data_IF_344998580760
#
_entry.id   IF_344998580760
#
_cell.length_a   1.000
_cell.length_b   1.000
_cell.length_c   1.000
_cell.angle_alpha   90.00
_cell.angle_beta   90.00
_cell.angle_gamma   90.00
#
_symmetry.space_group_name_H-M   'P 1'
#
loop_
_entity.id
_entity.type
_entity.pdbx_description
1 polymer ?
2 non-polymer ?
3 non-polymer ?
#
# COMPACT_ATOMS: atom_id res chain seq x y z
N UNK A 5 10.68 -28.02 -14.03
CA UNK A 5 12.07 -28.43 -13.78
C UNK A 5 12.76 -27.49 -12.81
N UNK A 6 12.45 -26.19 -12.91
CA UNK A 6 13.24 -25.17 -12.23
C UNK A 6 12.43 -24.32 -11.26
N UNK A 7 12.66 -23.01 -11.32
CA UNK A 7 12.07 -22.08 -10.36
C UNK A 7 11.70 -20.80 -11.11
N UNK A 8 10.49 -20.30 -10.90
CA UNK A 8 10.12 -18.98 -11.40
C UNK A 8 10.35 -17.97 -10.30
N UNK A 9 11.15 -16.96 -10.60
CA UNK A 9 11.53 -15.95 -9.64
C UNK A 9 10.77 -14.66 -9.90
N UNK A 10 10.56 -13.90 -8.83
CA UNK A 10 9.96 -12.57 -8.91
C UNK A 10 10.67 -11.68 -7.89
N UNK A 11 11.10 -10.50 -8.33
CA UNK A 11 11.88 -9.58 -7.50
C UNK A 11 11.14 -8.26 -7.43
N UNK A 12 10.86 -7.81 -6.21
CA UNK A 12 10.21 -6.53 -5.95
C UNK A 12 11.17 -5.59 -5.24
N UNK A 13 11.11 -4.31 -5.60
CA UNK A 13 11.97 -3.30 -5.02
C UNK A 13 11.13 -2.11 -4.57
N UNK A 14 11.31 -1.70 -3.31
CA UNK A 14 10.66 -0.53 -2.75
C UNK A 14 11.73 0.47 -2.33
N UNK A 15 11.71 1.65 -2.94
CA UNK A 15 12.62 2.73 -2.59
C UNK A 15 11.82 3.68 -1.72
N UNK A 16 11.84 3.44 -0.40
CA UNK A 16 11.04 4.18 0.53
C UNK A 16 11.73 5.42 1.07
N UNK A 17 11.11 6.02 2.09
CA UNK A 17 11.64 7.25 2.67
C UNK A 17 12.81 6.98 3.61
N UNK A 18 12.84 5.82 4.25
CA UNK A 18 13.94 5.45 5.14
C UNK A 18 14.60 4.13 4.81
N UNK A 19 13.93 3.22 4.10
CA UNK A 19 14.48 1.91 3.76
C UNK A 19 14.34 1.67 2.27
N UNK A 20 15.34 1.01 1.69
CA UNK A 20 15.28 0.48 0.33
C UNK A 20 15.25 -1.03 0.44
N UNK A 21 14.12 -1.64 0.10
CA UNK A 21 13.90 -3.07 0.29
C UNK A 21 13.83 -3.77 -1.05
N UNK A 22 14.66 -4.81 -1.20
CA UNK A 22 14.64 -5.68 -2.37
C UNK A 22 14.34 -7.10 -1.93
N UNK A 23 13.30 -7.69 -2.50
CA UNK A 23 12.84 -9.02 -2.11
C UNK A 23 12.91 -9.97 -3.29
N UNK A 24 13.41 -11.18 -3.06
CA UNK A 24 13.49 -12.23 -4.06
C UNK A 24 12.68 -13.41 -3.58
N UNK A 25 11.73 -13.85 -4.39
CA UNK A 25 10.86 -14.94 -4.01
C UNK A 25 10.61 -15.89 -5.17
N UNK A 26 10.42 -17.17 -4.82
CA UNK A 26 10.07 -18.20 -5.77
C UNK A 26 8.56 -18.40 -5.79
N UNK A 27 8.01 -18.61 -6.98
CA UNK A 27 6.61 -18.98 -7.11
C UNK A 27 6.48 -20.49 -6.93
N UNK A 28 5.68 -20.90 -5.97
CA UNK A 28 5.42 -22.31 -5.73
C UNK A 28 4.11 -22.73 -6.37
N UNK A 29 3.92 -24.02 -6.64
CA UNK A 29 2.63 -24.47 -7.19
C UNK A 29 1.43 -24.07 -6.34
N UNK A 30 1.63 -23.91 -5.03
CA UNK A 30 0.58 -23.43 -4.14
C UNK A 30 -0.02 -22.12 -4.63
N UNK A 31 0.82 -21.22 -5.12
CA UNK A 31 0.53 -19.82 -5.17
C UNK A 31 1.19 -19.03 -4.07
N UNK A 32 1.86 -19.70 -3.15
CA UNK A 32 2.68 -19.06 -2.13
C UNK A 32 4.02 -18.65 -2.73
N UNK A 33 4.66 -17.68 -2.08
CA UNK A 33 5.94 -17.16 -2.51
C UNK A 33 7.00 -17.62 -1.51
N UNK A 34 8.00 -18.36 -2.01
CA UNK A 34 9.12 -18.81 -1.18
C UNK A 34 10.17 -17.69 -1.17
N UNK A 35 10.15 -16.86 -0.14
CA UNK A 35 11.06 -15.74 -0.04
C UNK A 35 12.47 -16.27 0.27
N UNK A 36 13.38 -16.07 -0.68
CA UNK A 36 14.73 -16.63 -0.59
C UNK A 36 15.81 -15.55 -0.53
N UNK A 37 15.44 -14.27 -0.62
CA UNK A 37 16.42 -13.21 -0.58
C UNK A 37 15.85 -11.89 -0.08
N UNK A 38 16.55 -11.26 0.86
CA UNK A 38 16.13 -9.99 1.43
C UNK A 38 17.29 -9.01 1.30
N UNK A 39 16.97 -7.75 0.96
CA UNK A 39 17.97 -6.72 0.87
C UNK A 39 17.50 -5.42 1.49
N UNK A 40 18.21 -4.95 2.51
CA UNK A 40 17.86 -3.72 3.21
C UNK A 40 19.00 -2.72 3.12
N UNK A 41 18.64 -1.43 3.10
CA UNK A 41 19.59 -0.35 2.98
C UNK A 41 18.92 0.95 3.39
N UNK A 42 19.55 1.77 4.23
CA UNK A 42 18.96 3.06 4.59
C UNK A 42 18.85 3.96 3.36
N UNK A 43 17.61 4.34 3.03
CA UNK A 43 17.31 5.05 1.80
C UNK A 43 17.94 6.44 1.85
N UNK A 44 19.12 6.57 1.25
CA UNK A 44 19.83 7.84 1.19
C UNK A 44 19.55 8.54 -0.13
N UNK A 45 19.14 9.79 -0.05
CA UNK A 45 18.91 10.62 -1.21
C UNK A 45 17.47 10.88 -1.59
N UNK A 46 16.51 10.64 -0.68
CA UNK A 46 15.10 10.83 -0.98
C UNK A 46 14.45 11.66 0.10
N UNK A 47 13.93 12.82 -0.27
CA UNK A 47 13.04 13.60 0.60
C UNK A 47 11.69 12.93 0.62
N UNK A 48 10.67 13.64 1.11
CA UNK A 48 9.30 13.14 0.93
C UNK A 48 8.71 13.60 -0.39
N UNK A 49 9.17 14.73 -0.94
CA UNK A 49 8.78 15.13 -2.27
C UNK A 49 9.32 14.24 -3.36
N UNK A 50 10.34 13.43 -3.06
CA UNK A 50 10.90 12.52 -4.02
C UNK A 50 12.40 12.38 -3.94
N UNK A 51 13.04 12.10 -5.07
CA UNK A 51 14.48 11.95 -5.13
C UNK A 51 15.13 13.34 -5.22
N UNK A 52 16.16 13.57 -4.39
CA UNK A 52 16.92 14.81 -4.44
C UNK A 52 18.39 14.60 -4.80
N UNK A 53 18.82 13.35 -5.00
CA UNK A 53 20.22 13.06 -5.30
C UNK A 53 20.26 11.68 -5.96
N UNK A 54 20.44 11.66 -7.27
CA UNK A 54 20.32 10.42 -8.02
C UNK A 54 21.46 9.46 -7.69
N UNK A 55 22.70 9.95 -7.67
CA UNK A 55 23.84 9.08 -7.42
C UNK A 55 23.74 8.39 -6.06
N UNK A 56 23.10 9.05 -5.09
CA UNK A 56 22.93 8.42 -3.78
C UNK A 56 21.94 7.26 -3.85
N UNK A 57 20.85 7.44 -4.60
CA UNK A 57 19.82 6.40 -4.67
C UNK A 57 20.31 5.22 -5.50
N UNK A 58 21.18 5.46 -6.49
CA UNK A 58 21.72 4.36 -7.27
C UNK A 58 22.54 3.43 -6.40
N UNK A 59 23.43 4.01 -5.58
CA UNK A 59 24.21 3.20 -4.64
C UNK A 59 23.32 2.51 -3.63
N UNK A 60 22.22 3.14 -3.23
CA UNK A 60 21.29 2.53 -2.28
C UNK A 60 20.59 1.32 -2.90
N UNK A 61 20.17 1.44 -4.16
CA UNK A 61 19.44 0.36 -4.80
C UNK A 61 20.34 -0.83 -5.05
N UNK A 62 21.51 -0.60 -5.66
CA UNK A 62 22.42 -1.70 -5.95
C UNK A 62 22.90 -2.38 -4.68
N UNK A 63 23.01 -1.64 -3.59
CA UNK A 63 23.37 -2.25 -2.30
C UNK A 63 22.29 -3.24 -1.86
N UNK A 64 21.03 -2.81 -1.85
CA UNK A 64 19.94 -3.71 -1.50
C UNK A 64 19.78 -4.83 -2.53
N UNK A 65 20.04 -4.54 -3.81
CA UNK A 65 19.96 -5.58 -4.83
C UNK A 65 21.06 -6.61 -4.63
N UNK A 66 22.28 -6.15 -4.33
CA UNK A 66 23.40 -7.07 -4.19
C UNK A 66 23.21 -8.01 -3.01
N UNK A 67 22.65 -7.50 -1.90
CA UNK A 67 22.48 -8.34 -0.72
C UNK A 67 21.46 -9.44 -0.96
N UNK A 68 20.29 -9.08 -1.50
CA UNK A 68 19.27 -10.08 -1.80
C UNK A 68 19.73 -11.02 -2.91
N UNK A 69 20.53 -10.52 -3.85
CA UNK A 69 21.06 -11.37 -4.91
C UNK A 69 22.00 -12.44 -4.35
N UNK A 70 22.83 -12.05 -3.38
CA UNK A 70 23.76 -13.00 -2.78
C UNK A 70 23.05 -13.97 -1.84
N UNK A 71 22.08 -13.46 -1.07
CA UNK A 71 21.35 -14.31 -0.14
C UNK A 71 20.53 -15.37 -0.86
N UNK A 72 20.06 -15.06 -2.07
CA UNK A 72 19.23 -15.98 -2.85
C UNK A 72 20.03 -16.82 -3.84
N UNK A 73 21.32 -16.51 -4.04
CA UNK A 73 22.16 -17.22 -5.00
C UNK A 73 21.54 -17.19 -6.40
N UNK A 74 21.14 -15.99 -6.83
CA UNK A 74 20.52 -15.80 -8.14
C UNK A 74 21.20 -14.63 -8.84
N UNK A 75 20.52 -14.09 -9.85
CA UNK A 75 21.04 -12.94 -10.60
C UNK A 75 19.84 -12.07 -10.99
N UNK A 76 19.60 -11.02 -10.21
CA UNK A 76 18.46 -10.15 -10.45
C UNK A 76 18.73 -9.29 -11.67
N UNK A 77 17.83 -9.36 -12.66
CA UNK A 77 17.94 -8.56 -13.87
C UNK A 77 16.75 -7.64 -14.08
N UNK A 78 15.58 -7.97 -13.56
CA UNK A 78 14.39 -7.13 -13.68
C UNK A 78 13.66 -7.12 -12.35
N UNK A 79 12.98 -6.01 -12.06
CA UNK A 79 12.31 -5.82 -10.77
C UNK A 79 10.90 -5.30 -11.01
N UNK A 80 10.07 -5.47 -9.98
CA UNK A 80 8.74 -4.85 -9.90
C UNK A 80 8.86 -3.68 -8.93
N UNK A 81 8.71 -2.46 -9.45
CA UNK A 81 9.01 -1.24 -8.71
C UNK A 81 7.75 -0.69 -8.07
N UNK A 82 7.82 -0.41 -6.78
CA UNK A 82 6.74 0.26 -6.08
C UNK A 82 6.74 1.75 -6.42
N UNK A 83 5.62 2.41 -6.10
CA UNK A 83 5.49 3.84 -6.39
C UNK A 83 4.48 4.44 -5.41
N UNK A 84 4.95 5.34 -4.56
CA UNK A 84 4.11 6.13 -3.67
C UNK A 84 4.27 7.60 -4.02
N UNK A 85 3.43 8.42 -3.41
CA UNK A 85 3.49 9.85 -3.62
C UNK A 85 2.13 10.48 -3.40
N UNK A 86 2.12 11.81 -3.42
CA UNK A 86 0.90 12.56 -3.16
C UNK A 86 -0.04 12.54 -4.36
N UNK A 87 0.50 12.75 -5.56
CA UNK A 87 -0.33 12.95 -6.74
C UNK A 87 -0.74 11.63 -7.36
N UNK A 88 -1.21 10.70 -6.53
CA UNK A 88 -1.85 9.47 -6.99
C UNK A 88 -3.34 9.62 -6.73
N UNK A 89 -4.16 9.34 -7.75
CA UNK A 89 -5.60 9.51 -7.65
C UNK A 89 -6.28 8.33 -8.32
N UNK A 90 -7.62 8.35 -8.30
CA UNK A 90 -8.41 7.27 -8.85
C UNK A 90 -9.66 7.83 -9.50
N UNK A 91 -10.33 6.98 -10.29
CA UNK A 91 -11.62 7.28 -10.87
C UNK A 91 -12.24 5.97 -11.36
N UNK A 92 -13.56 5.98 -11.47
CA UNK A 92 -14.32 4.78 -11.84
C UNK A 92 -15.15 5.07 -13.08
N UNK A 93 -15.01 4.22 -14.09
CA UNK A 93 -15.73 4.35 -15.34
C UNK A 93 -16.62 3.13 -15.57
N UNK A 94 -17.56 3.29 -16.51
CA UNK A 94 -18.54 2.25 -16.83
C UNK A 94 -18.65 2.16 -18.35
N UNK A 95 -18.39 0.97 -18.90
CA UNK A 95 -18.52 0.75 -20.33
C UNK A 95 -19.59 -0.28 -20.64
N UNK A 96 -20.08 -0.27 -21.88
CA UNK A 96 -21.13 -1.21 -22.29
C UNK A 96 -20.96 -1.53 -23.77
N UNK A 97 -21.01 -2.81 -24.11
CA UNK A 97 -20.84 -3.25 -25.50
C UNK A 97 -21.92 -4.28 -25.85
N UNK A 98 -22.31 -4.41 -27.11
CA UNK A 98 -23.16 -5.53 -27.51
C UNK A 98 -22.38 -6.83 -27.48
N UNK A 99 -22.99 -7.87 -26.91
CA UNK A 99 -22.31 -9.16 -26.77
C UNK A 99 -22.20 -9.82 -28.14
N UNK A 100 -20.98 -10.18 -28.52
CA UNK A 100 -20.74 -10.78 -29.83
C UNK A 100 -21.41 -12.14 -29.91
N UNK A 101 -22.35 -12.28 -30.86
CA UNK A 101 -23.08 -13.53 -31.11
C UNK A 101 -23.80 -14.03 -29.85
N UNK A 102 -24.15 -13.09 -28.96
CA UNK A 102 -24.88 -13.39 -27.73
C UNK A 102 -24.16 -14.42 -26.86
N UNK A 103 -22.84 -14.48 -26.99
CA UNK A 103 -22.00 -15.30 -26.12
C UNK A 103 -20.71 -14.53 -25.85
N UNK A 104 -20.42 -14.32 -24.56
CA UNK A 104 -19.30 -13.46 -24.18
C UNK A 104 -17.99 -14.16 -24.55
N UNK A 105 -17.28 -13.61 -25.54
CA UNK A 105 -15.94 -14.03 -25.88
C UNK A 105 -14.92 -13.05 -25.30
N UNK A 106 -13.64 -13.40 -25.42
CA UNK A 106 -12.60 -12.57 -24.85
C UNK A 106 -12.53 -11.20 -25.51
N UNK A 107 -12.83 -11.12 -26.81
CA UNK A 107 -12.82 -9.84 -27.49
C UNK A 107 -13.96 -8.94 -27.02
N UNK A 108 -15.06 -9.53 -26.54
CA UNK A 108 -16.11 -8.76 -25.89
C UNK A 108 -15.58 -8.08 -24.63
N UNK A 109 -14.86 -8.84 -23.81
CA UNK A 109 -14.29 -8.30 -22.57
C UNK A 109 -13.26 -7.23 -22.87
N UNK A 110 -12.41 -7.46 -23.88
CA UNK A 110 -11.29 -6.56 -24.13
C UNK A 110 -11.74 -5.19 -24.62
N UNK A 111 -12.85 -5.12 -25.36
CA UNK A 111 -13.32 -3.85 -25.90
C UNK A 111 -14.11 -3.03 -24.88
N UNK A 112 -14.89 -3.67 -24.01
CA UNK A 112 -15.64 -2.91 -23.01
C UNK A 112 -14.70 -2.35 -21.94
N UNK A 113 -13.63 -3.09 -21.62
CA UNK A 113 -12.60 -2.55 -20.74
C UNK A 113 -11.83 -1.45 -21.46
N UNK A 114 -11.63 -1.60 -22.77
CA UNK A 114 -10.94 -0.57 -23.54
C UNK A 114 -11.74 0.72 -23.58
N UNK A 115 -13.06 0.62 -23.81
CA UNK A 115 -13.88 1.82 -23.86
C UNK A 115 -14.05 2.47 -22.50
N UNK A 116 -13.77 1.75 -21.41
CA UNK A 116 -13.85 2.34 -20.08
C UNK A 116 -12.58 3.14 -19.76
N UNK A 117 -11.42 2.57 -20.06
CA UNK A 117 -10.15 3.25 -19.79
C UNK A 117 -9.82 4.35 -20.80
N UNK A 118 -10.54 4.42 -21.92
CA UNK A 118 -10.30 5.44 -22.93
C UNK A 118 -11.14 6.68 -22.66
N UNK A 119 -10.87 7.31 -21.52
CA UNK A 119 -11.59 8.49 -21.08
C UNK A 119 -10.58 9.57 -20.71
N UNK A 120 -11.07 10.80 -20.57
CA UNK A 120 -10.24 11.90 -20.10
C UNK A 120 -9.78 11.63 -18.68
N UNK A 121 -8.51 11.92 -18.41
CA UNK A 121 -7.88 11.60 -17.13
C UNK A 121 -7.38 12.89 -16.50
N UNK A 122 -7.35 12.90 -15.17
CA UNK A 122 -6.90 14.04 -14.36
C UNK A 122 -5.73 14.77 -15.00
N UNK A 123 -5.75 16.10 -14.91
CA UNK A 123 -4.73 16.95 -15.52
C UNK A 123 -3.34 16.49 -15.12
N UNK A 124 -2.51 16.21 -16.14
CA UNK A 124 -1.13 15.76 -15.95
C UNK A 124 -1.08 14.41 -15.24
N UNK A 125 -1.89 13.47 -15.70
CA UNK A 125 -1.89 12.11 -15.16
C UNK A 125 -1.90 11.11 -16.30
N UNK A 126 -1.36 9.92 -16.01
CA UNK A 126 -1.43 8.78 -16.91
C UNK A 126 -1.98 7.59 -16.15
N UNK A 127 -2.57 6.65 -16.89
CA UNK A 127 -3.16 5.49 -16.26
C UNK A 127 -2.06 4.55 -15.79
N UNK A 128 -2.05 4.27 -14.49
CA UNK A 128 -1.09 3.37 -13.88
C UNK A 128 -1.62 1.95 -13.74
N UNK A 129 -2.91 1.80 -13.43
CA UNK A 129 -3.54 0.50 -13.28
C UNK A 129 -4.96 0.56 -13.83
N UNK A 130 -5.32 -0.41 -14.66
CA UNK A 130 -6.69 -0.60 -15.12
C UNK A 130 -7.21 -1.86 -14.45
N UNK A 131 -8.07 -1.69 -13.46
CA UNK A 131 -8.57 -2.82 -12.67
C UNK A 131 -10.07 -2.98 -12.88
N UNK A 132 -10.52 -3.98 -13.63
CA UNK A 132 -11.96 -4.22 -13.74
C UNK A 132 -12.55 -4.62 -12.40
N UNK A 133 -13.72 -4.09 -12.10
CA UNK A 133 -14.41 -4.37 -10.84
C UNK A 133 -15.40 -5.53 -10.98
N UNK A 134 -16.39 -5.38 -11.86
CA UNK A 134 -17.37 -6.43 -12.06
C UNK A 134 -18.07 -6.20 -13.40
N UNK A 135 -18.78 -7.24 -13.86
CA UNK A 135 -19.48 -7.19 -15.14
C UNK A 135 -20.97 -7.43 -14.92
N UNK A 136 -21.77 -6.95 -15.87
CA UNK A 136 -23.23 -7.09 -15.81
C UNK A 136 -23.73 -7.53 -17.18
N UNK A 137 -24.12 -8.79 -17.28
CA UNK A 137 -24.64 -9.36 -18.53
C UNK A 137 -26.15 -9.43 -18.42
N UNK A 138 -26.84 -8.53 -19.12
CA UNK A 138 -28.30 -8.53 -19.18
C UNK A 138 -28.92 -8.57 -17.79
N UNK A 139 -28.50 -7.62 -16.95
CA UNK A 139 -29.03 -7.43 -15.60
C UNK A 139 -28.70 -8.60 -14.68
N UNK A 140 -27.60 -9.30 -14.93
CA UNK A 140 -26.94 -10.12 -13.93
C UNK A 140 -25.74 -9.30 -13.43
N UNK A 141 -25.97 -8.48 -12.42
CA UNK A 141 -24.90 -7.64 -11.92
C UNK A 141 -23.92 -8.45 -11.07
N UNK A 142 -22.72 -7.91 -10.91
CA UNK A 142 -21.72 -8.51 -10.04
C UNK A 142 -21.08 -9.78 -10.56
N UNK A 143 -20.71 -9.81 -11.84
CA UNK A 143 -20.03 -10.96 -12.43
C UNK A 143 -18.54 -10.69 -12.44
N UNK A 144 -17.75 -11.69 -12.05
CA UNK A 144 -16.29 -11.56 -12.04
C UNK A 144 -15.68 -12.07 -13.35
N UNK A 145 -15.84 -13.36 -13.63
CA UNK A 145 -15.32 -13.98 -14.84
C UNK A 145 -16.48 -14.22 -15.80
N UNK A 146 -16.69 -13.35 -16.78
CA UNK A 146 -17.89 -13.43 -17.63
C UNK A 146 -17.71 -14.13 -18.97
N UNK A 147 -16.50 -14.56 -19.33
CA UNK A 147 -16.28 -15.17 -20.63
C UNK A 147 -17.03 -16.49 -20.71
N UNK A 148 -17.80 -16.67 -21.77
CA UNK A 148 -18.54 -17.88 -22.02
C UNK A 148 -20.03 -17.76 -21.78
N UNK A 149 -20.46 -16.84 -20.92
CA UNK A 149 -21.86 -16.70 -20.58
C UNK A 149 -22.65 -16.14 -21.75
N UNK A 150 -23.98 -16.27 -21.66
CA UNK A 150 -24.89 -15.82 -22.71
C UNK A 150 -25.58 -14.52 -22.30
N UNK A 151 -25.88 -13.69 -23.29
CA UNK A 151 -26.53 -12.43 -23.04
C UNK A 151 -26.44 -11.54 -24.27
N UNK A 152 -27.17 -10.43 -24.20
CA UNK A 152 -27.24 -9.49 -25.32
C UNK A 152 -26.33 -8.29 -25.12
N UNK A 153 -26.46 -7.61 -23.97
CA UNK A 153 -25.65 -6.45 -23.65
C UNK A 153 -24.90 -6.68 -22.35
N UNK A 154 -23.64 -6.25 -22.32
CA UNK A 154 -22.77 -6.44 -21.17
C UNK A 154 -22.23 -5.10 -20.71
N UNK A 155 -22.32 -4.84 -19.41
CA UNK A 155 -21.75 -3.67 -18.78
C UNK A 155 -20.52 -4.08 -17.97
N UNK A 156 -19.54 -3.19 -17.92
CA UNK A 156 -18.31 -3.44 -17.16
C UNK A 156 -17.97 -2.21 -16.33
N UNK A 157 -17.63 -2.45 -15.06
CA UNK A 157 -17.18 -1.41 -14.15
C UNK A 157 -15.67 -1.55 -13.97
N UNK A 158 -14.93 -0.50 -14.27
CA UNK A 158 -13.47 -0.53 -14.27
C UNK A 158 -12.95 0.54 -13.33
N UNK A 159 -12.01 0.16 -12.47
CA UNK A 159 -11.36 1.07 -11.54
C UNK A 159 -10.01 1.50 -12.11
N UNK A 160 -9.78 2.81 -12.16
CA UNK A 160 -8.57 3.38 -12.74
C UNK A 160 -7.74 4.04 -11.65
N UNK A 161 -6.49 3.63 -11.53
CA UNK A 161 -5.53 4.27 -10.65
C UNK A 161 -4.57 5.10 -11.50
N UNK A 162 -4.61 6.41 -11.34
CA UNK A 162 -3.82 7.33 -12.15
C UNK A 162 -2.74 8.00 -11.30
N UNK A 163 -1.65 8.38 -11.96
CA UNK A 163 -0.52 9.01 -11.30
C UNK A 163 0.04 10.10 -12.20
N UNK A 164 0.76 11.04 -11.59
CA UNK A 164 1.41 12.09 -12.36
C UNK A 164 2.48 11.48 -13.27
N UNK A 165 2.69 12.12 -14.43
CA UNK A 165 3.54 11.54 -15.46
C UNK A 165 4.99 11.44 -15.01
N UNK A 166 5.50 12.47 -14.34
CA UNK A 166 6.93 12.56 -14.05
C UNK A 166 7.32 11.94 -12.73
N UNK A 167 6.36 11.59 -11.87
CA UNK A 167 6.70 11.17 -10.51
C UNK A 167 7.46 9.85 -10.45
N UNK A 168 7.56 9.11 -11.56
CA UNK A 168 8.30 7.86 -11.58
C UNK A 168 9.61 7.95 -12.35
N UNK A 169 9.89 9.07 -13.02
CA UNK A 169 11.07 9.16 -13.87
C UNK A 169 12.36 8.98 -13.06
N UNK A 170 12.41 9.56 -11.86
CA UNK A 170 13.65 9.51 -11.08
C UNK A 170 13.94 8.10 -10.60
N UNK A 171 12.94 7.42 -10.03
CA UNK A 171 13.17 6.08 -9.51
C UNK A 171 13.36 5.06 -10.63
N UNK A 172 12.83 5.33 -11.82
CA UNK A 172 13.09 4.44 -12.96
C UNK A 172 14.53 4.61 -13.43
N UNK A 173 15.01 5.85 -13.51
CA UNK A 173 16.40 6.10 -13.84
C UNK A 173 17.34 5.46 -12.83
N UNK A 174 16.97 5.51 -11.54
CA UNK A 174 17.81 4.92 -10.50
C UNK A 174 17.95 3.41 -10.71
N UNK A 175 16.84 2.72 -10.92
CA UNK A 175 16.90 1.27 -11.12
C UNK A 175 17.58 0.94 -12.44
N UNK A 176 17.24 1.66 -13.51
CA UNK A 176 17.83 1.37 -14.82
C UNK A 176 19.33 1.64 -14.84
N UNK A 177 19.80 2.58 -14.02
CA UNK A 177 21.23 2.82 -13.91
C UNK A 177 21.95 1.76 -13.08
N UNK A 178 21.22 0.76 -12.58
CA UNK A 178 21.81 -0.42 -11.95
C UNK A 178 21.79 -1.64 -12.86
N UNK A 179 21.57 -1.44 -14.16
CA UNK A 179 21.48 -2.55 -15.08
C UNK A 179 20.24 -3.40 -14.91
N UNK A 180 19.15 -2.81 -14.43
CA UNK A 180 17.92 -3.55 -14.14
C UNK A 180 16.78 -2.98 -14.97
N UNK A 181 15.90 -3.87 -15.43
CA UNK A 181 14.68 -3.49 -16.14
C UNK A 181 13.53 -3.42 -15.15
N UNK A 182 12.60 -2.50 -15.40
CA UNK A 182 11.39 -2.36 -14.60
C UNK A 182 10.30 -3.22 -15.24
N UNK A 183 9.96 -4.33 -14.60
CA UNK A 183 8.88 -5.18 -15.10
C UNK A 183 7.57 -4.40 -15.14
N UNK A 184 7.26 -3.69 -14.06
CA UNK A 184 6.03 -2.91 -13.97
C UNK A 184 6.14 -1.99 -12.75
N UNK A 185 5.50 -0.82 -12.87
CA UNK A 185 5.39 0.11 -11.75
C UNK A 185 4.10 -0.17 -11.00
N UNK A 186 4.20 -0.49 -9.72
CA UNK A 186 3.07 -0.91 -8.90
C UNK A 186 2.78 0.17 -7.88
N UNK A 187 1.52 0.57 -7.78
CA UNK A 187 1.11 1.48 -6.71
C UNK A 187 1.32 0.81 -5.36
N UNK A 188 1.94 1.54 -4.43
CA UNK A 188 2.33 0.96 -3.16
C UNK A 188 1.13 0.47 -2.37
N UNK A 189 0.05 1.25 -2.37
CA UNK A 189 -1.15 0.84 -1.65
C UNK A 189 -1.80 -0.39 -2.25
N UNK A 190 -1.68 -0.57 -3.57
CA UNK A 190 -2.24 -1.75 -4.20
C UNK A 190 -1.48 -3.01 -3.81
N UNK A 191 -0.15 -2.95 -3.86
CA UNK A 191 0.66 -4.09 -3.42
C UNK A 191 0.43 -4.40 -1.95
N UNK A 192 0.15 -3.37 -1.14
CA UNK A 192 -0.05 -3.59 0.29
C UNK A 192 -1.22 -4.55 0.53
N UNK A 193 -2.38 -4.25 -0.04
CA UNK A 193 -3.54 -5.11 0.12
C UNK A 193 -3.37 -6.46 -0.57
N UNK A 194 -2.54 -6.54 -1.61
CA UNK A 194 -2.19 -7.84 -2.17
C UNK A 194 -1.53 -8.73 -1.12
N UNK A 195 -0.86 -8.13 -0.14
CA UNK A 195 -0.08 -8.86 0.85
C UNK A 195 -0.88 -9.15 2.13
N UNK A 196 -1.72 -8.23 2.57
CA UNK A 196 -2.37 -8.36 3.87
C UNK A 196 -3.80 -8.85 3.80
N UNK A 197 -4.39 -8.93 2.61
CA UNK A 197 -5.80 -9.28 2.47
C UNK A 197 -5.97 -10.74 2.07
N UNK A 198 -6.99 -11.37 2.62
CA UNK A 198 -7.51 -12.63 2.10
C UNK A 198 -8.67 -12.35 1.16
N UNK A 199 -8.95 -13.31 0.28
CA UNK A 199 -9.96 -13.08 -0.75
C UNK A 199 -11.36 -12.93 -0.15
N UNK A 200 -11.64 -13.62 0.96
CA UNK A 200 -12.97 -13.50 1.56
C UNK A 200 -13.17 -12.14 2.22
N UNK A 201 -12.09 -11.49 2.66
CA UNK A 201 -12.21 -10.14 3.21
C UNK A 201 -12.64 -9.15 2.13
N UNK A 202 -12.16 -9.34 0.89
CA UNK A 202 -12.62 -8.51 -0.21
C UNK A 202 -14.10 -8.77 -0.51
N UNK A 203 -14.55 -10.02 -0.38
CA UNK A 203 -15.95 -10.34 -0.58
C UNK A 203 -16.81 -9.75 0.53
N UNK A 204 -16.38 -9.92 1.79
CA UNK A 204 -17.13 -9.36 2.91
C UNK A 204 -17.12 -7.84 2.90
N UNK A 205 -16.09 -7.24 2.30
CA UNK A 205 -15.96 -5.80 2.32
C UNK A 205 -14.95 -5.33 3.36
N UNK A 206 -13.85 -4.73 2.89
CA UNK A 206 -12.77 -4.31 3.77
C UNK A 206 -12.16 -3.02 3.24
N UNK A 207 -11.40 -2.34 4.09
CA UNK A 207 -10.66 -1.14 3.71
C UNK A 207 -9.25 -1.25 4.28
N UNK A 208 -8.25 -1.21 3.41
CA UNK A 208 -6.86 -1.25 3.81
C UNK A 208 -6.34 0.17 3.93
N UNK A 209 -5.50 0.42 4.93
CA UNK A 209 -4.86 1.71 5.13
C UNK A 209 -3.37 1.44 5.28
N UNK A 210 -2.61 1.68 4.21
CA UNK A 210 -1.16 1.55 4.24
C UNK A 210 -0.57 2.84 4.80
N UNK A 211 -0.08 2.79 6.03
CA UNK A 211 0.40 3.96 6.74
C UNK A 211 1.92 3.96 6.68
N UNK A 212 2.47 4.81 5.82
CA UNK A 212 3.90 4.97 5.69
C UNK A 212 4.42 6.13 6.50
N UNK A 213 5.47 6.78 5.99
CA UNK A 213 6.02 7.95 6.64
C UNK A 213 5.33 9.23 6.24
N UNK A 214 5.07 9.40 4.95
CA UNK A 214 4.51 10.64 4.45
C UNK A 214 3.11 10.52 3.86
N UNK A 215 2.69 9.30 3.54
CA UNK A 215 1.39 9.07 2.93
C UNK A 215 0.62 7.99 3.68
N UNK A 216 -0.70 8.09 3.60
CA UNK A 216 -1.62 7.02 4.01
C UNK A 216 -2.33 6.56 2.74
N UNK A 217 -2.01 5.35 2.29
CA UNK A 217 -2.63 4.77 1.11
C UNK A 217 -3.86 3.99 1.53
N UNK A 218 -5.03 4.40 1.03
CA UNK A 218 -6.31 3.83 1.43
C UNK A 218 -6.94 3.15 0.22
N UNK A 219 -7.34 1.89 0.39
CA UNK A 219 -8.06 1.13 -0.63
C UNK A 219 -9.27 0.48 0.01
N UNK A 220 -10.39 0.51 -0.72
CA UNK A 220 -11.66 -0.04 -0.23
C UNK A 220 -12.11 -1.12 -1.19
N UNK A 221 -12.28 -2.34 -0.68
CA UNK A 221 -12.80 -3.46 -1.43
C UNK A 221 -14.19 -3.80 -0.89
N UNK A 222 -15.20 -3.77 -1.76
CA UNK A 222 -16.54 -4.24 -1.42
C UNK A 222 -17.04 -5.14 -2.54
N UNK A 223 -17.64 -6.27 -2.16
CA UNK A 223 -18.11 -7.23 -3.15
C UNK A 223 -17.00 -7.89 -3.93
N UNK A 224 -15.80 -7.97 -3.37
CA UNK A 224 -14.68 -8.58 -4.04
C UNK A 224 -14.00 -7.72 -5.09
N UNK A 225 -14.33 -6.44 -5.18
CA UNK A 225 -13.79 -5.55 -6.19
C UNK A 225 -13.23 -4.30 -5.55
N UNK A 226 -12.17 -3.77 -6.15
CA UNK A 226 -11.57 -2.53 -5.66
C UNK A 226 -12.44 -1.35 -6.03
N UNK A 227 -12.98 -0.67 -5.01
CA UNK A 227 -13.92 0.43 -5.21
C UNK A 227 -13.26 1.80 -5.19
N UNK A 228 -12.22 1.99 -4.38
CA UNK A 228 -11.71 3.33 -4.12
C UNK A 228 -10.21 3.27 -3.83
N UNK A 229 -9.50 4.32 -4.26
CA UNK A 229 -8.09 4.48 -3.98
C UNK A 229 -7.86 5.96 -3.66
N UNK A 230 -7.33 6.23 -2.46
CA UNK A 230 -7.13 7.60 -2.01
C UNK A 230 -5.81 7.69 -1.26
N UNK A 231 -5.04 8.74 -1.53
CA UNK A 231 -3.78 9.00 -0.88
C UNK A 231 -3.94 10.23 0.00
N UNK A 232 -3.76 10.06 1.31
CA UNK A 232 -3.80 11.15 2.27
C UNK A 232 -2.35 11.53 2.62
N UNK A 233 -1.94 12.78 2.43
CA UNK A 233 -0.52 13.12 2.56
C UNK A 233 -0.06 13.39 3.99
N UNK A 234 -0.63 12.67 4.95
CA UNK A 234 -0.28 12.85 6.36
C UNK A 234 -0.15 11.49 7.02
N UNK A 235 1.01 11.20 7.57
CA UNK A 235 1.25 9.90 8.19
C UNK A 235 2.16 10.03 9.41
N UNK A 236 3.06 9.06 9.59
CA UNK A 236 3.93 8.98 10.76
C UNK A 236 4.90 10.13 10.91
N UNK A 237 5.16 10.89 9.85
CA UNK A 237 6.08 12.02 9.96
C UNK A 237 5.42 13.20 10.66
N UNK A 238 4.11 13.39 10.46
CA UNK A 238 3.39 14.45 11.18
C UNK A 238 3.31 14.13 12.66
N UNK A 239 3.15 12.84 13.00
CA UNK A 239 3.17 12.43 14.41
C UNK A 239 4.53 12.72 15.02
N UNK A 240 5.60 12.42 14.29
CA UNK A 240 6.95 12.70 14.77
C UNK A 240 7.18 14.20 14.96
N UNK A 241 6.57 15.03 14.11
CA UNK A 241 6.71 16.47 14.27
C UNK A 241 6.03 16.95 15.55
N UNK A 242 4.91 16.31 15.92
CA UNK A 242 4.24 16.67 17.17
C UNK A 242 5.16 16.45 18.37
N UNK A 243 5.85 15.30 18.40
CA UNK A 243 6.72 14.98 19.52
C UNK A 243 7.90 15.94 19.58
N UNK A 244 8.45 16.31 18.41
CA UNK A 244 9.58 17.23 18.39
C UNK A 244 9.18 18.62 18.84
N UNK A 245 7.96 19.04 18.52
CA UNK A 245 7.49 20.39 18.85
C UNK A 245 6.90 20.46 20.25
N UNK A 246 6.17 19.43 20.68
CA UNK A 246 5.53 19.49 22.00
C UNK A 246 6.52 19.30 23.13
N UNK A 247 7.69 18.72 22.87
CA UNK A 247 8.67 18.45 23.91
C UNK A 247 9.98 19.20 23.75
N UNK A 248 10.20 19.87 22.61
CA UNK A 248 11.45 20.57 22.38
C UNK A 248 12.63 19.63 22.28
N UNK A 249 12.60 18.77 21.27
CA UNK A 249 13.62 17.74 21.07
C UNK A 249 13.86 17.59 19.57
N UNK A 250 15.09 17.28 19.16
CA UNK A 250 15.39 17.16 17.74
C UNK A 250 14.52 16.11 17.08
N UNK A 251 14.06 16.36 15.85
CA UNK A 251 13.22 15.36 15.16
C UNK A 251 13.90 14.01 14.99
N UNK A 252 15.23 13.98 14.89
CA UNK A 252 15.94 12.70 14.90
C UNK A 252 15.72 11.96 16.22
N UNK A 253 15.61 12.69 17.33
CA UNK A 253 15.33 12.05 18.62
C UNK A 253 13.84 11.83 18.80
N UNK A 254 13.00 12.72 18.28
CA UNK A 254 11.55 12.49 18.35
C UNK A 254 11.14 11.26 17.55
N UNK A 255 11.88 10.95 16.47
CA UNK A 255 11.61 9.72 15.74
C UNK A 255 12.02 8.50 16.55
N UNK A 256 13.13 8.59 17.27
CA UNK A 256 13.61 7.45 18.07
C UNK A 256 12.64 7.14 19.20
N UNK A 257 12.19 8.17 19.92
CA UNK A 257 11.31 7.94 21.07
C UNK A 257 9.94 7.43 20.63
N UNK A 258 9.50 7.81 19.43
CA UNK A 258 8.19 7.35 18.96
C UNK A 258 8.21 5.86 18.67
N UNK A 259 9.23 5.39 17.94
CA UNK A 259 9.30 3.96 17.64
C UNK A 259 9.65 3.16 18.88
N UNK A 260 10.45 3.72 19.78
CA UNK A 260 10.92 2.97 20.94
C UNK A 260 9.90 2.93 22.07
N UNK A 261 9.17 4.03 22.28
CA UNK A 261 8.26 4.11 23.42
C UNK A 261 6.91 4.73 23.06
N UNK A 262 6.61 4.94 21.78
CA UNK A 262 5.34 5.56 21.43
C UNK A 262 4.17 4.62 21.60
N UNK A 263 2.99 5.23 21.73
CA UNK A 263 1.75 4.49 21.86
C UNK A 263 0.59 5.39 21.44
N UNK A 264 -0.37 4.83 20.72
CA UNK A 264 -1.50 5.60 20.22
C UNK A 264 -2.62 5.77 21.23
N UNK A 265 -2.46 5.25 22.45
CA UNK A 265 -3.50 5.32 23.46
C UNK A 265 -2.86 5.63 24.80
N UNK A 266 -3.03 6.88 25.27
CA UNK A 266 -2.64 7.21 26.63
C UNK A 266 -3.51 6.58 27.70
N UNK A 267 -4.61 5.94 27.30
CA UNK A 267 -5.49 5.29 28.27
C UNK A 267 -4.83 4.06 28.89
N UNK A 268 -3.97 3.38 28.14
CA UNK A 268 -3.45 2.07 28.55
C UNK A 268 -2.01 2.13 29.04
N UNK A 269 -1.32 3.26 28.91
CA UNK A 269 0.07 3.36 29.34
C UNK A 269 0.12 3.68 30.83
N UNK A 270 1.08 3.08 31.51
CA UNK A 270 1.23 3.28 32.95
C UNK A 270 1.68 4.71 33.26
N UNK A 271 1.52 5.10 34.53
CA UNK A 271 1.95 6.40 35.01
C UNK A 271 3.38 6.40 35.51
N UNK A 272 4.01 5.23 35.66
CA UNK A 272 5.32 5.10 36.26
C UNK A 272 6.41 4.70 35.27
N UNK A 273 6.08 4.57 33.99
CA UNK A 273 7.09 4.30 32.96
C UNK A 273 7.60 5.64 32.44
N UNK A 274 8.84 5.97 32.80
CA UNK A 274 9.42 7.27 32.47
C UNK A 274 10.53 7.11 31.44
N UNK A 275 10.53 7.99 30.45
CA UNK A 275 11.51 7.98 29.38
C UNK A 275 12.36 9.24 29.47
N UNK A 276 13.59 9.15 28.95
CA UNK A 276 14.56 10.23 28.93
C UNK A 276 14.73 10.74 27.50
N UNK A 277 14.97 12.04 27.38
CA UNK A 277 14.99 12.68 26.06
C UNK A 277 16.13 13.70 25.97
N UNK A 278 16.89 13.68 24.88
CA UNK A 278 17.84 14.77 24.64
C UNK A 278 17.13 15.99 24.10
N UNK A 279 17.52 17.16 24.62
CA UNK A 279 16.86 18.41 24.27
C UNK A 279 17.67 19.18 23.22
N UNK A 280 17.07 20.28 22.75
CA UNK A 280 17.64 21.10 21.69
C UNK A 280 18.49 22.21 22.29
N UNK A 281 19.31 22.84 21.44
CA UNK A 281 20.17 23.92 21.88
C UNK A 281 21.30 23.50 22.77
N UNK A 282 21.66 22.21 22.79
CA UNK A 282 22.66 21.73 23.71
C UNK A 282 22.28 21.86 25.16
N UNK A 283 20.98 21.92 25.45
CA UNK A 283 20.42 22.14 26.77
C UNK A 283 20.23 20.81 27.49
N UNK A 284 20.05 20.82 28.81
CA UNK A 284 20.13 19.58 29.56
C UNK A 284 19.01 18.63 29.16
N UNK A 285 19.26 17.33 29.21
CA UNK A 285 18.21 16.36 28.85
C UNK A 285 17.05 16.43 29.82
N UNK A 286 15.86 16.09 29.31
CA UNK A 286 14.63 16.11 30.08
C UNK A 286 14.12 14.69 30.27
N UNK A 287 13.23 14.53 31.25
CA UNK A 287 12.63 13.24 31.58
C UNK A 287 11.12 13.39 31.60
N UNK A 288 10.44 12.64 30.74
CA UNK A 288 8.99 12.69 30.60
C UNK A 288 8.41 11.30 30.82
N UNK A 289 7.09 11.26 30.97
CA UNK A 289 6.38 10.00 31.17
C UNK A 289 5.95 9.41 29.85
N UNK A 290 5.95 8.07 29.80
CA UNK A 290 5.45 7.37 28.62
C UNK A 290 4.00 7.76 28.33
N UNK A 291 3.20 7.96 29.37
CA UNK A 291 1.81 8.34 29.18
C UNK A 291 1.69 9.73 28.56
N UNK A 292 2.51 10.68 29.02
CA UNK A 292 2.49 12.02 28.44
C UNK A 292 2.86 11.97 26.97
N UNK A 293 3.84 11.14 26.61
CA UNK A 293 4.20 10.96 25.21
C UNK A 293 3.03 10.38 24.41
N UNK A 294 2.32 9.42 25.00
CA UNK A 294 1.14 8.86 24.35
C UNK A 294 0.02 9.88 24.26
N UNK A 295 -0.03 10.83 25.20
CA UNK A 295 -1.05 11.88 25.14
C UNK A 295 -0.79 12.88 24.01
N UNK A 296 0.42 12.87 23.46
CA UNK A 296 0.71 13.68 22.27
C UNK A 296 0.42 12.90 20.99
N UNK A 297 0.68 11.60 21.02
CA UNK A 297 0.50 10.77 19.82
C UNK A 297 -0.98 10.51 19.55
N UNK A 298 -1.77 10.33 20.61
CA UNK A 298 -3.17 9.94 20.43
C UNK A 298 -4.00 10.95 19.65
N UNK A 299 -3.96 12.26 19.94
CA UNK A 299 -4.82 13.17 19.17
C UNK A 299 -4.50 13.20 17.68
N UNK A 300 -3.23 13.12 17.30
CA UNK A 300 -2.88 13.16 15.89
C UNK A 300 -3.32 11.89 15.18
N UNK A 301 -3.02 10.72 15.77
CA UNK A 301 -3.41 9.46 15.16
C UNK A 301 -4.93 9.37 15.01
N UNK A 302 -5.68 9.83 16.01
CA UNK A 302 -7.12 9.86 15.90
C UNK A 302 -7.56 10.76 14.75
N UNK A 303 -6.90 11.91 14.58
CA UNK A 303 -7.25 12.83 13.50
C UNK A 303 -6.95 12.21 12.14
N UNK A 304 -5.85 11.46 12.02
CA UNK A 304 -5.51 10.85 10.75
C UNK A 304 -6.51 9.77 10.36
N UNK A 305 -6.90 8.92 11.32
CA UNK A 305 -7.86 7.87 11.03
C UNK A 305 -9.26 8.43 10.77
N UNK A 306 -9.57 9.59 11.36
CA UNK A 306 -10.83 10.25 11.03
C UNK A 306 -10.84 10.72 9.59
N UNK A 307 -9.69 11.15 9.06
CA UNK A 307 -9.60 11.48 7.64
C UNK A 307 -9.91 10.27 6.79
N UNK A 308 -9.47 9.09 7.21
CA UNK A 308 -9.80 7.86 6.49
C UNK A 308 -11.26 7.50 6.71
N UNK A 309 -11.75 7.63 7.95
CA UNK A 309 -13.16 7.35 8.22
C UNK A 309 -14.07 8.28 7.44
N UNK A 310 -13.68 9.56 7.32
CA UNK A 310 -14.46 10.50 6.51
C UNK A 310 -14.45 10.09 5.05
N UNK A 311 -13.34 9.49 4.58
CA UNK A 311 -13.27 9.05 3.19
C UNK A 311 -14.08 7.79 2.97
N UNK A 312 -14.14 6.90 3.98
CA UNK A 312 -14.89 5.66 3.84
C UNK A 312 -16.38 5.94 3.74
N UNK A 313 -16.88 6.83 4.60
CA UNK A 313 -18.32 7.01 4.72
C UNK A 313 -18.91 7.68 3.49
N UNK A 314 -18.27 8.75 3.00
CA UNK A 314 -18.81 9.42 1.81
C UNK A 314 -18.68 8.55 0.57
N UNK A 315 -17.72 7.63 0.55
CA UNK A 315 -17.69 6.63 -0.51
C UNK A 315 -18.82 5.62 -0.34
N UNK A 316 -19.08 5.21 0.90
CA UNK A 316 -20.18 4.29 1.17
C UNK A 316 -21.51 4.89 0.75
N UNK A 317 -21.66 6.21 0.92
CA UNK A 317 -22.91 6.86 0.51
C UNK A 317 -23.08 6.80 -1.01
N UNK A 318 -22.06 7.21 -1.76
CA UNK A 318 -22.16 7.22 -3.21
C UNK A 318 -22.34 5.81 -3.77
N UNK A 319 -21.80 4.81 -3.08
CA UNK A 319 -22.04 3.43 -3.50
C UNK A 319 -23.49 3.01 -3.24
N UNK A 320 -24.10 3.53 -2.17
CA UNK A 320 -25.50 3.23 -1.90
C UNK A 320 -26.41 3.79 -2.98
N UNK A 321 -26.05 4.95 -3.53
CA UNK A 321 -26.83 5.52 -4.63
C UNK A 321 -26.70 4.72 -5.92
N UNK A 322 -25.68 3.85 -6.01
CA UNK A 322 -25.43 3.07 -7.21
C UNK A 322 -25.84 1.60 -7.06
N UNK A 323 -26.47 1.25 -5.95
CA UNK A 323 -26.92 -0.13 -5.77
C UNK A 323 -25.81 -1.15 -5.67
N UNK A 324 -24.66 -0.75 -5.13
CA UNK A 324 -23.49 -1.63 -5.03
C UNK A 324 -23.20 -1.88 -3.56
N UNK A 325 -22.73 -3.10 -3.26
CA UNK A 325 -22.37 -3.45 -1.91
C UNK A 325 -21.41 -2.43 -1.31
N UNK A 326 -21.53 -2.21 0.00
CA UNK A 326 -20.86 -1.09 0.65
C UNK A 326 -20.42 -1.42 2.06
N UNK A 327 -21.11 -2.35 2.71
CA UNK A 327 -20.82 -2.67 4.10
C UNK A 327 -19.44 -3.29 4.24
N UNK A 328 -18.68 -2.83 5.23
CA UNK A 328 -17.34 -3.34 5.50
C UNK A 328 -17.41 -4.41 6.58
N UNK A 329 -17.93 -5.57 6.17
CA UNK A 329 -18.10 -6.69 7.12
C UNK A 329 -16.76 -7.22 7.61
N UNK A 330 -15.69 -7.06 6.83
CA UNK A 330 -14.37 -7.51 7.23
C UNK A 330 -13.63 -6.47 8.08
N UNK A 331 -14.09 -5.22 8.10
CA UNK A 331 -13.52 -4.22 8.99
C UNK A 331 -12.42 -3.39 8.37
N UNK A 332 -11.46 -2.96 9.19
CA UNK A 332 -10.35 -2.12 8.77
C UNK A 332 -9.05 -2.88 9.00
N UNK A 333 -8.18 -2.85 8.00
CA UNK A 333 -6.85 -3.44 8.09
C UNK A 333 -5.83 -2.33 8.00
N UNK A 334 -5.17 -2.03 9.12
CA UNK A 334 -4.11 -1.03 9.15
C UNK A 334 -2.77 -1.71 8.94
N UNK A 335 -2.02 -1.23 7.95
CA UNK A 335 -0.73 -1.83 7.61
C UNK A 335 0.27 -0.71 7.32
N UNK A 336 1.49 -1.10 7.01
CA UNK A 336 2.58 -0.17 6.80
C UNK A 336 3.41 -0.01 8.06
N UNK A 337 4.49 0.77 7.92
CA UNK A 337 5.36 1.01 9.05
C UNK A 337 4.67 1.79 10.15
N UNK A 338 3.91 2.82 9.78
CA UNK A 338 3.21 3.63 10.75
C UNK A 338 2.09 2.92 11.49
N UNK A 339 1.77 1.69 11.11
CA UNK A 339 0.72 0.93 11.77
C UNK A 339 1.24 0.04 12.89
N UNK A 340 2.56 0.02 13.12
CA UNK A 340 3.17 -0.86 14.10
C UNK A 340 3.18 -0.27 15.51
N UNK A 341 2.67 0.95 15.70
CA UNK A 341 2.70 1.57 17.01
C UNK A 341 1.74 0.83 17.94
N UNK A 342 2.06 0.82 19.24
CA UNK A 342 1.21 0.19 20.23
C UNK A 342 -0.17 0.85 20.25
N UNK A 343 -1.16 0.09 20.70
CA UNK A 343 -2.48 0.64 20.96
C UNK A 343 -3.21 1.17 19.75
N UNK A 344 -2.69 0.95 18.54
CA UNK A 344 -3.30 1.54 17.37
C UNK A 344 -4.59 0.84 16.98
N UNK A 345 -4.59 -0.50 16.98
CA UNK A 345 -5.81 -1.24 16.68
C UNK A 345 -6.95 -0.88 17.62
N UNK A 346 -6.64 -0.42 18.83
CA UNK A 346 -7.63 0.03 19.79
C UNK A 346 -8.03 1.49 19.56
N UNK A 347 -7.05 2.34 19.23
CA UNK A 347 -7.38 3.73 18.91
C UNK A 347 -8.21 3.83 17.64
N UNK A 348 -7.99 2.93 16.68
CA UNK A 348 -8.78 2.95 15.46
C UNK A 348 -10.18 2.40 15.69
N UNK A 349 -10.33 1.44 16.61
CA UNK A 349 -11.66 0.88 16.89
C UNK A 349 -12.62 1.95 17.38
N UNK A 350 -12.11 2.94 18.12
CA UNK A 350 -12.96 4.05 18.56
C UNK A 350 -13.29 5.01 17.44
N UNK A 351 -12.54 4.97 16.34
CA UNK A 351 -12.76 5.88 15.22
C UNK A 351 -13.72 5.28 14.20
N UNK A 352 -13.43 4.06 13.75
CA UNK A 352 -14.22 3.42 12.71
C UNK A 352 -15.45 2.68 13.23
N UNK A 353 -15.49 2.39 14.54
CA UNK A 353 -16.61 1.68 15.16
C UNK A 353 -16.84 0.31 14.53
N UNK A 354 -15.77 -0.33 14.10
CA UNK A 354 -15.83 -1.67 13.53
C UNK A 354 -14.55 -2.41 13.91
N UNK A 355 -14.48 -3.68 13.52
CA UNK A 355 -13.30 -4.49 13.84
C UNK A 355 -12.09 -3.96 13.09
N UNK A 356 -10.99 -3.79 13.82
CA UNK A 356 -9.73 -3.30 13.27
C UNK A 356 -8.64 -4.29 13.62
N UNK A 357 -7.78 -4.60 12.64
CA UNK A 357 -6.65 -5.49 12.85
C UNK A 357 -5.43 -4.93 12.14
N UNK A 358 -4.25 -5.26 12.67
CA UNK A 358 -2.98 -4.84 12.10
C UNK A 358 -2.48 -5.99 11.22
N UNK A 359 -2.42 -5.75 9.91
CA UNK A 359 -2.11 -6.79 8.94
C UNK A 359 -0.64 -6.83 8.59
N UNK A 360 -0.10 -8.03 8.54
CA UNK A 360 1.24 -8.34 8.07
C UNK A 360 1.16 -9.10 6.75
N UNK A 361 2.28 -9.23 6.03
CA UNK A 361 2.26 -9.98 4.78
C UNK A 361 1.77 -11.42 4.95
N UNK A 362 0.93 -11.85 4.03
CA UNK A 362 0.34 -13.18 4.01
C UNK A 362 0.98 -14.04 2.92
N UNK A 363 0.67 -15.33 2.96
CA UNK A 363 0.89 -16.23 1.83
C UNK A 363 2.37 -16.32 1.44
N UNK A 364 3.25 -16.45 2.43
CA UNK A 364 4.68 -16.51 2.17
C UNK A 364 5.30 -17.61 3.04
N UNK A 365 6.43 -18.13 2.57
CA UNK A 365 7.20 -19.13 3.29
C UNK A 365 8.68 -18.84 3.10
N UNK A 366 9.52 -19.62 3.77
CA UNK A 366 10.96 -19.44 3.69
C UNK A 366 11.46 -18.48 4.76
N UNK A 367 12.06 -17.37 4.32
CA UNK A 367 12.59 -16.38 5.25
C UNK A 367 11.51 -15.42 5.72
N UNK A 368 10.42 -15.97 6.27
CA UNK A 368 9.31 -15.15 6.71
C UNK A 368 9.65 -14.31 7.93
N UNK A 369 10.64 -14.72 8.73
CA UNK A 369 11.00 -13.97 9.93
C UNK A 369 11.54 -12.59 9.61
N UNK A 370 12.06 -12.39 8.40
CA UNK A 370 12.67 -11.11 8.02
C UNK A 370 11.67 -10.13 7.42
N UNK A 371 10.52 -10.61 6.94
CA UNK A 371 9.57 -9.75 6.24
C UNK A 371 8.18 -9.88 6.84
N UNK A 372 8.10 -10.34 8.09
CA UNK A 372 6.81 -10.47 8.77
C UNK A 372 6.33 -9.16 9.39
N UNK A 373 7.12 -8.10 9.30
CA UNK A 373 6.72 -6.82 9.88
C UNK A 373 5.72 -6.12 8.95
N UNK A 374 4.71 -5.47 9.51
CA UNK A 374 3.73 -4.75 8.66
C UNK A 374 4.35 -3.70 7.75
N UNK A 375 5.59 -3.27 8.02
CA UNK A 375 6.25 -2.33 7.11
C UNK A 375 6.65 -2.99 5.79
N UNK A 376 6.71 -4.32 5.75
CA UNK A 376 7.03 -5.06 4.55
C UNK A 376 5.81 -5.41 3.71
N UNK A 377 4.68 -4.73 3.95
CA UNK A 377 3.46 -5.04 3.21
C UNK A 377 3.62 -4.76 1.72
N UNK A 378 4.14 -3.57 1.39
CA UNK A 378 4.31 -3.22 -0.02
C UNK A 378 5.34 -4.12 -0.70
N UNK A 379 6.47 -4.38 -0.02
CA UNK A 379 7.53 -5.20 -0.61
C UNK A 379 7.03 -6.60 -0.95
N UNK A 380 6.34 -7.24 -0.01
CA UNK A 380 5.81 -8.57 -0.26
C UNK A 380 4.72 -8.52 -1.33
N UNK A 381 3.92 -7.45 -1.33
CA UNK A 381 2.88 -7.33 -2.33
C UNK A 381 3.40 -7.21 -3.75
N UNK A 382 4.59 -6.63 -3.92
CA UNK A 382 5.21 -6.63 -5.25
C UNK A 382 5.50 -8.04 -5.72
N UNK A 383 5.84 -8.93 -4.79
CA UNK A 383 6.12 -10.32 -5.16
C UNK A 383 4.84 -11.04 -5.59
N UNK A 384 3.74 -10.81 -4.86
CA UNK A 384 2.48 -11.46 -5.20
C UNK A 384 1.91 -10.91 -6.50
N UNK A 385 1.96 -9.59 -6.69
CA UNK A 385 1.46 -9.00 -7.93
C UNK A 385 2.23 -9.55 -9.13
N UNK A 386 3.56 -9.57 -9.04
CA UNK A 386 4.35 -10.15 -10.11
C UNK A 386 4.09 -11.62 -10.33
N UNK A 387 3.72 -12.34 -9.26
CA UNK A 387 3.34 -13.73 -9.39
C UNK A 387 2.07 -13.88 -10.21
N UNK A 388 1.07 -13.03 -9.92
CA UNK A 388 -0.16 -13.03 -10.70
C UNK A 388 0.11 -12.60 -12.13
N UNK A 389 1.11 -11.75 -12.35
CA UNK A 389 1.47 -11.34 -13.70
C UNK A 389 2.01 -12.52 -14.51
N UNK A 390 2.69 -13.45 -13.86
CA UNK A 390 3.21 -14.62 -14.57
C UNK A 390 2.09 -15.57 -14.98
N UNK A 391 1.31 -16.03 -14.00
CA UNK A 391 0.23 -16.97 -14.27
C UNK A 391 -0.96 -16.26 -14.92
N UNK A 392 -0.78 -15.81 -16.15
CA UNK A 392 -1.83 -15.10 -16.87
C UNK A 392 -1.38 -14.52 -18.19
#
# INVERSE_FOLDING_TARGET
MIKSTDRKLVVGLEIGTAKVSALVGEILPDGMVNIIGVGNCPSRGMDKGGVNDLESVVKCVQRAIDQAELMADCQISSVYLALSGKHISCQNEIGMVPVSEEEVTQDDVDSVVHTAKSVRVRDEHRILHVIPQEYAIDYQEGIKNPVGLSGVRMQAKVHLITCHNDMAKNIVKAVERCGLKVDQLIFAGLAASYAVLTEDERELGVCVVDIGGGTMDVAVYTGGALRHTKVIPYAGNVVTSDIAYAFGTPPSDAETIKVRHGCALGSIVSKDESVEVPSVGGRPPRSLQRQTLAEVIEPRYTELLNLVNDEILRLQEQLRQQGVKHHLAAGIVLTGGGAQIDGLAECAQRVFHTQVRIGRPLNITGLTDYVQAPCYSTAVGLLHYGKESHLGGDSD
#
